data_IF_266053168762
#
_entry.id   IF_266053168762
#
_cell.length_a   1.000
_cell.length_b   1.000
_cell.length_c   1.000
_cell.angle_alpha   90.00
_cell.angle_beta   90.00
_cell.angle_gamma   90.00
#
_symmetry.space_group_name_H-M   'P 1'
#
loop_
_entity.id
_entity.type
_entity.pdbx_description
1 polymer ?
#
# COMPACT_ATOMS: atom_id res chain seq x y z
N UNK A 1 10.90 -0.57 -4.61
CA UNK A 1 11.80 -1.21 -4.75
C UNK A 1 13.16 -0.53 -3.73
N UNK A 2 14.04 -1.59 -3.38
CA UNK A 2 14.84 -1.70 -2.50
C UNK A 2 16.14 -0.70 -3.33
N UNK A 3 16.77 0.12 -2.91
CA UNK A 3 18.18 0.29 -3.58
C UNK A 3 19.37 -0.46 -2.71
N UNK A 4 20.07 -1.02 -3.47
CA UNK A 4 20.73 -1.93 -2.75
C UNK A 4 22.00 -0.54 -2.24
N UNK A 5 22.52 0.60 -2.81
CA UNK A 5 23.40 1.23 -2.34
C UNK A 5 23.29 1.57 -0.82
N UNK A 6 21.60 1.91 -0.68
CA UNK A 6 21.20 2.44 1.33
C UNK A 6 21.19 1.17 1.80
N UNK A 7 20.91 0.05 1.38
CA UNK A 7 21.43 -1.28 2.42
C UNK A 7 22.62 -1.61 2.62
N UNK A 8 23.45 -0.98 1.44
CA UNK A 8 24.40 -1.35 1.57
C UNK A 8 25.25 -0.49 2.68
N UNK A 9 24.83 0.64 2.76
CA UNK A 9 25.27 1.48 3.70
C UNK A 9 25.12 1.06 4.75
N UNK A 10 23.79 0.95 4.83
CA UNK A 10 23.29 0.42 6.69
C UNK A 10 23.84 -0.86 6.91
N UNK A 11 23.95 -1.64 6.29
CA UNK A 11 24.57 -2.73 6.76
C UNK A 11 26.14 -2.51 7.39
N UNK A 12 27.19 -2.09 6.23
CA UNK A 12 28.05 -1.39 6.94
C UNK A 12 28.35 -0.01 7.87
N UNK A 13 27.55 0.45 8.11
CA UNK A 13 27.30 0.78 9.68
C UNK A 13 27.01 0.03 10.71
N UNK A 14 26.46 -1.39 10.44
CA UNK A 14 26.05 -2.00 11.27
C UNK A 14 27.27 -2.77 11.88
N UNK A 15 28.25 -2.99 10.93
CA UNK A 15 29.75 -3.23 11.26
C UNK A 15 30.10 -4.56 10.19
N UNK A 16 29.50 -4.60 9.07
CA UNK A 16 29.32 -5.79 8.23
C UNK A 16 30.58 -5.17 7.39
N UNK A 17 31.23 -5.93 6.93
CA UNK A 17 31.85 -5.79 5.74
C UNK A 17 31.34 -6.30 4.21
N UNK A 18 30.05 -5.85 3.86
CA UNK A 18 29.36 -6.50 2.43
C UNK A 18 30.40 -5.65 1.24
N UNK A 19 30.13 -6.22 0.22
CA UNK A 19 30.20 -5.72 -1.28
C UNK A 19 29.08 -5.07 -1.73
N UNK A 20 28.73 -3.91 -2.76
CA UNK A 20 27.93 -3.76 -3.40
C UNK A 20 27.20 -4.90 -4.19
N UNK A 21 28.37 -5.63 -4.73
CA UNK A 21 27.99 -6.89 -5.64
C UNK A 21 27.40 -8.26 -4.51
N UNK A 22 27.72 -8.72 -3.37
CA UNK A 22 26.89 -9.46 -2.34
C UNK A 22 25.75 -8.66 -1.89
N UNK A 23 25.32 -7.39 -2.11
CA UNK A 23 23.77 -7.34 -1.46
C UNK A 23 22.87 -7.35 -2.91
N UNK A 24 23.82 -7.45 -3.79
CA UNK A 24 23.17 -7.68 -5.35
C UNK A 24 22.93 -8.89 -5.57
N UNK A 25 23.18 -9.68 -4.86
CA UNK A 25 23.77 -11.25 -5.07
C UNK A 25 22.19 -11.92 -4.50
N UNK A 26 22.30 -11.20 -3.11
CA UNK A 26 20.86 -11.55 -2.05
C UNK A 26 19.62 -11.02 -2.64
N UNK A 27 19.76 -9.55 -3.08
CA UNK A 27 18.83 -9.24 -3.83
C UNK A 27 17.60 -9.47 -4.91
N UNK A 28 19.04 -10.34 -5.93
CA UNK A 28 18.62 -11.32 -7.20
C UNK A 28 18.04 -12.23 -7.03
N UNK A 29 18.17 -12.95 -5.49
CA UNK A 29 17.70 -14.07 -5.37
C UNK A 29 16.12 -14.38 -4.83
N UNK A 30 15.41 -12.84 -4.59
CA UNK A 30 14.05 -13.09 -4.52
C UNK A 30 13.66 -12.67 -5.93
N UNK A 31 11.87 -13.33 -6.44
CA UNK A 31 11.14 -12.94 -7.45
C UNK A 31 10.20 -12.12 -6.85
N UNK A 32 10.65 -10.71 -6.82
CA UNK A 32 9.78 -9.54 -6.71
C UNK A 32 8.52 -9.26 -7.23
N UNK A 33 8.16 -9.57 -9.07
CA UNK A 33 6.97 -10.13 -9.41
C UNK A 33 5.95 -11.09 -8.86
N UNK A 34 6.61 -12.24 -8.27
CA UNK A 34 5.77 -13.26 -7.40
C UNK A 34 5.45 -12.76 -5.87
N UNK A 35 6.14 -12.02 -5.30
CA UNK A 35 5.89 -11.06 -4.24
C UNK A 35 4.84 -10.52 -4.28
N UNK A 36 5.08 -9.63 -5.19
CA UNK A 36 3.66 -8.27 -5.54
C UNK A 36 2.65 -9.10 -5.59
N UNK A 37 2.68 -10.45 -6.69
CA UNK A 37 1.54 -11.05 -7.59
C UNK A 37 0.34 -11.57 -5.69
N UNK A 38 1.54 -12.31 -4.90
CA UNK A 38 1.38 -12.71 -3.68
C UNK A 38 0.51 -11.73 -2.56
N UNK A 39 1.11 -10.66 -2.58
CA UNK A 39 1.00 -9.84 -1.14
C UNK A 39 -0.62 -8.79 -2.00
N UNK A 40 -0.59 -8.87 -3.16
CA UNK A 40 -1.52 -7.84 -3.77
C UNK A 40 -3.27 -8.74 -3.67
N UNK A 41 -3.07 -10.26 -3.27
CA UNK A 41 -4.52 -10.75 -3.07
C UNK A 41 -4.94 -10.44 -1.49
N UNK A 42 -4.31 -9.81 -1.09
CA UNK A 42 -4.36 -9.51 0.50
C UNK A 42 -5.78 -8.27 0.53
N UNK A 43 -5.58 -7.61 -0.79
CA UNK A 43 -6.01 -6.59 -0.97
C UNK A 43 -7.04 -6.47 -1.45
N UNK A 44 -8.54 -6.05 -1.02
CA UNK A 44 -10.05 -5.91 -1.86
C UNK A 44 -10.48 -4.02 -1.43
N UNK A 45 -10.58 -4.14 -3.09
CA UNK A 45 -11.24 -2.58 -3.17
C UNK A 45 -12.96 -2.63 -3.27
N UNK A 46 -13.71 -1.96 -2.45
CA UNK A 46 -15.02 -2.29 -2.90
C UNK A 46 -16.14 -0.24 -2.49
N UNK A 47 -16.66 -0.51 -3.55
CA UNK A 47 -17.13 1.22 -3.36
C UNK A 47 -18.38 0.94 -2.29
N UNK A 48 -18.17 1.90 -1.07
CA UNK A 48 -19.59 1.99 -0.13
C UNK A 48 -20.89 2.37 -0.57
N UNK A 49 -21.68 1.45 -0.09
CA UNK A 49 -23.12 1.55 -0.21
C UNK A 49 -23.63 2.51 0.04
N UNK A 50 -23.19 3.89 0.92
CA UNK A 50 -23.79 4.79 1.83
C UNK A 50 -24.71 4.19 2.85
N UNK A 51 -25.00 3.41 3.31
CA UNK A 51 -26.69 2.94 4.16
C UNK A 51 -25.33 1.68 5.26
N UNK A 52 -24.43 0.85 4.79
CA UNK A 52 -23.65 0.25 5.93
C UNK A 52 -22.69 1.07 6.55
N UNK A 53 -23.04 0.85 8.05
CA UNK A 53 -22.14 1.54 9.13
C UNK A 53 -21.21 0.75 8.75
N UNK A 54 -19.90 1.91 9.13
CA UNK A 54 -18.17 1.93 9.31
C UNK A 54 -17.68 1.52 10.40
N UNK A 55 -17.28 0.50 11.08
CA UNK A 55 -16.46 0.29 12.34
C UNK A 55 -17.37 0.62 13.35
N UNK A 56 -18.64 0.39 13.31
CA UNK A 56 -19.70 0.64 14.21
C UNK A 56 -20.41 2.12 14.31
N UNK A 57 -19.58 3.32 13.35
CA UNK A 57 -20.22 4.50 12.89
C UNK A 57 -21.70 4.42 11.99
N UNK A 58 -22.26 5.23 12.18
CA UNK A 58 -23.59 5.17 11.25
C UNK A 58 -23.13 6.07 9.81
N UNK A 59 -23.70 5.37 8.93
CA UNK A 59 -23.58 5.88 7.45
C UNK A 59 -23.96 7.44 7.51
N UNK A 60 -25.02 8.07 8.26
CA UNK A 60 -25.32 9.17 7.91
C UNK A 60 -24.07 10.47 8.20
N UNK A 61 -23.86 9.61 9.55
CA UNK A 61 -21.93 10.17 10.30
C UNK A 61 -20.82 9.70 9.46
N UNK A 62 -20.80 9.09 8.70
CA UNK A 62 -20.28 8.46 7.68
C UNK A 62 -19.59 9.66 6.83
N UNK A 63 -21.10 9.76 6.20
CA UNK A 63 -21.30 10.51 4.75
C UNK A 63 -21.46 12.01 4.93
N UNK A 64 -21.41 12.37 5.87
CA UNK A 64 -21.51 13.86 6.16
C UNK A 64 -20.81 14.81 5.03
N UNK A 65 -19.66 14.00 5.24
CA UNK A 65 -18.43 15.34 4.31
C UNK A 65 -18.03 14.08 2.80
N UNK A 66 -19.42 13.33 2.12
CA UNK A 66 -19.09 12.97 1.12
C UNK A 66 -20.06 14.14 0.00
N UNK A 67 -18.76 14.67 -0.90
CA UNK A 67 -19.51 14.76 -1.93
C UNK A 67 -20.70 14.61 -2.45
N UNK A 68 -21.74 15.46 -2.49
CA UNK A 68 -22.84 15.10 -3.49
C UNK A 68 -22.70 14.57 -5.08
N UNK A 69 -23.13 13.36 -5.30
CA UNK A 69 -22.77 12.18 -6.08
C UNK A 69 -21.54 11.38 -5.92
N UNK A 70 -20.86 11.64 -5.29
CA UNK A 70 -19.38 11.30 -5.03
C UNK A 70 -19.47 9.84 -4.39
N UNK A 71 -18.84 8.97 -4.89
CA UNK A 71 -18.13 7.83 -4.68
C UNK A 71 -17.17 7.85 -3.74
N UNK A 72 -17.68 6.48 -2.80
CA UNK A 72 -16.27 6.23 -1.60
C UNK A 72 -15.99 4.99 -1.89
N UNK A 73 -14.75 5.28 -1.57
CA UNK A 73 -13.90 3.88 -2.21
C UNK A 73 -13.48 2.89 -0.63
N UNK A 74 -13.52 1.80 -0.42
CA UNK A 74 -13.08 1.27 0.77
C UNK A 74 -11.70 0.37 0.23
N UNK A 75 -11.10 0.51 0.82
CA UNK A 75 -10.00 -0.50 0.98
C UNK A 75 -9.78 -1.48 2.16
N UNK A 76 -9.30 -2.65 1.78
CA UNK A 76 -9.32 -3.97 2.96
C UNK A 76 -8.42 -4.88 3.02
N UNK A 77 -7.32 -5.03 3.61
CA UNK A 77 -6.34 -5.91 3.81
C UNK A 77 -6.64 -7.23 5.07
N UNK A 78 -6.52 -8.28 4.61
CA UNK A 78 -7.03 -9.63 5.62
C UNK A 78 -8.54 -9.27 5.89
N UNK A 79 -9.63 -8.74 5.05
CA UNK A 79 -11.44 -8.80 5.50
C UNK A 79 -11.45 -7.41 6.60
N UNK A 80 -9.63 -6.75 6.99
CA UNK A 80 -10.04 -5.34 7.72
C UNK A 80 -10.08 -4.01 7.47
N UNK A 81 -11.24 -3.56 7.02
CA UNK A 81 -11.01 -2.10 6.91
C UNK A 81 -9.65 -1.36 7.15
N UNK A 82 -9.33 -0.82 6.45
CA UNK A 82 -7.89 0.05 6.35
C UNK A 82 -7.98 1.51 5.76
N UNK A 83 -8.71 1.73 4.92
CA UNK A 83 -8.89 3.00 4.40
C UNK A 83 -9.94 2.76 4.12
N UNK A 84 -10.61 4.19 3.54
CA UNK A 84 -11.61 5.37 3.18
C UNK A 84 -11.40 6.75 2.57
N UNK A 85 -11.90 6.53 1.37
CA UNK A 85 -11.47 7.99 0.82
C UNK A 85 -12.91 7.82 -0.01
N UNK A 86 -13.67 9.54 0.82
CA UNK A 86 -14.89 10.22 0.24
C UNK A 86 -14.65 11.02 -0.46
N UNK A 87 -13.26 11.47 -1.31
CA UNK A 87 -13.30 12.64 -2.55
C UNK A 87 -11.76 12.29 -3.23
N UNK A 88 -12.02 13.21 -4.43
CA UNK A 88 -10.67 13.13 -4.62
C UNK A 88 -9.43 14.10 -4.14
N UNK A 89 -8.41 13.29 -3.36
CA UNK A 89 -7.35 13.56 -2.41
C UNK A 89 -6.39 14.08 -3.31
N UNK A 90 -6.69 14.18 -5.27
CA UNK A 90 -5.70 15.13 -5.79
C UNK A 90 -5.86 16.90 -6.41
N UNK A 91 -7.25 16.70 -5.98
CA UNK A 91 -7.83 18.01 -6.05
C UNK A 91 -8.10 18.67 -4.82
N UNK A 92 -8.01 20.01 -4.97
CA UNK A 92 -7.83 21.10 -4.00
C UNK A 92 -9.67 21.28 -3.81
N UNK A 93 -9.89 20.70 -2.37
CA UNK A 93 -11.70 20.90 -1.74
C UNK A 93 -12.07 19.67 -1.88
N UNK A 94 -12.92 19.48 -1.36
CA UNK A 94 -14.57 18.11 -1.72
C UNK A 94 -14.70 17.89 -2.86
N UNK A 95 -13.84 17.32 -3.48
CA UNK A 95 -14.40 16.95 -5.55
C UNK A 95 -15.07 15.38 -5.11
N UNK A 96 -15.94 15.68 -5.98
CA UNK A 96 -16.71 14.21 -6.37
C UNK A 96 -15.49 13.04 -7.05
N UNK A 97 -15.45 11.90 -6.61
CA UNK A 97 -15.05 11.06 -7.44
C UNK A 97 -16.38 10.07 -7.73
N UNK A 98 -16.48 9.48 -9.62
CA UNK A 98 -17.26 8.59 -9.76
C UNK A 98 -16.68 7.70 -9.75
N UNK A 99 -17.58 6.22 -10.24
CA UNK A 99 -17.06 4.86 -9.51
C UNK A 99 -15.82 4.37 -9.99
N UNK A 100 -15.57 4.91 -11.67
CA UNK A 100 -14.03 4.95 -12.48
C UNK A 100 -12.95 5.17 -11.39
N UNK A 101 -12.94 6.73 -11.59
CA UNK A 101 -12.19 7.57 -10.92
C UNK A 101 -11.67 6.87 -9.34
N UNK A 102 -12.64 6.87 -8.85
CA UNK A 102 -12.64 5.88 -7.34
C UNK A 102 -12.06 4.57 -6.81
N UNK A 103 -12.36 3.59 -8.13
CA UNK A 103 -11.60 2.16 -8.57
C UNK A 103 -10.51 2.36 -8.71
N UNK A 104 -10.04 3.40 -10.07
CA UNK A 104 -8.59 3.71 -10.66
C UNK A 104 -7.36 4.32 -9.18
N UNK A 105 -7.77 5.02 -8.60
CA UNK A 105 -7.41 5.58 -7.20
C UNK A 105 -7.08 4.59 -6.03
N UNK A 106 -8.16 3.72 -5.82
CA UNK A 106 -7.84 2.67 -4.61
C UNK A 106 -6.41 1.67 -5.44
N UNK A 107 -7.08 1.11 -6.53
CA UNK A 107 -5.82 0.68 -6.99
C UNK A 107 -4.53 1.35 -7.58
N UNK A 108 -4.08 2.21 -7.75
CA UNK A 108 -3.41 3.19 -7.62
C UNK A 108 -2.34 3.32 -6.36
N UNK A 109 -3.21 3.36 -5.13
CA UNK A 109 -2.60 3.48 -3.75
C UNK A 109 -2.77 1.70 -2.87
N UNK A 110 -3.52 1.09 -3.45
CA UNK A 110 -3.04 -0.38 -3.03
C UNK A 110 -1.82 -0.65 -3.70
N UNK A 111 -1.39 -0.79 -5.35
CA UNK A 111 -0.07 -0.65 -6.15
C UNK A 111 1.05 -0.37 -4.74
N UNK A 112 0.85 1.25 -4.53
CA UNK A 112 1.80 1.44 -3.74
C UNK A 112 1.90 0.56 -1.90
N UNK A 113 0.85 0.71 -1.49
CA UNK A 113 0.91 -0.24 -0.22
C UNK A 113 1.32 -1.41 -0.43
N UNK A 114 1.65 -2.27 -1.61
CA UNK A 114 1.62 -3.38 -1.82
C UNK A 114 3.36 -3.30 -2.13
N UNK A 115 3.76 -2.34 -2.96
CA UNK A 115 5.52 -2.33 -2.96
C UNK A 115 5.94 -1.69 -1.45
N UNK A 116 5.46 -1.15 -0.86
CA UNK A 116 5.91 -0.64 0.51
C UNK A 116 5.97 -1.87 1.93
N UNK A 117 4.45 -2.97 1.53
CA UNK A 117 5.36 -3.72 2.31
C UNK A 117 6.06 -4.77 2.05
N UNK A 118 6.59 -5.12 0.48
CA UNK A 118 7.31 -5.97 0.15
C UNK A 118 8.79 -5.71 -0.02
N UNK A 119 9.00 -4.41 0.46
CA UNK A 119 10.50 -3.55 0.58
C UNK A 119 10.65 -3.73 1.97
N UNK A 120 9.25 -3.27 2.59
CA UNK A 120 9.59 -3.70 4.24
C UNK A 120 10.23 -4.80 4.53
N UNK A 121 9.83 -6.18 4.40
CA UNK A 121 9.68 -7.45 4.45
C UNK A 121 11.24 -7.95 3.79
N UNK A 122 11.24 -7.56 2.74
CA UNK A 122 12.72 -7.87 2.06
C UNK A 122 13.93 -7.16 2.48
N UNK A 123 13.64 -5.43 3.11
CA UNK A 123 14.74 -5.03 3.73
C UNK A 123 14.90 -5.68 4.99
N UNK A 124 14.57 -6.28 5.56
CA UNK A 124 14.05 -6.80 6.82
C UNK A 124 14.85 -8.36 6.83
N UNK A 125 14.08 -9.11 5.97
CA UNK A 125 15.43 -10.37 5.16
C UNK A 125 16.49 -10.43 4.87
N UNK A 126 17.12 -9.40 4.08
CA UNK A 126 18.29 -9.22 3.43
C UNK A 126 19.33 -8.40 4.41
N UNK A 127 19.06 -7.99 5.18
CA UNK A 127 19.52 -7.23 6.44
C UNK A 127 19.53 -8.45 7.46
N UNK A 128 18.98 -9.75 7.37
CA UNK A 128 19.37 -10.52 8.70
C UNK A 128 20.36 -11.56 7.73
N UNK A 129 20.10 -11.33 6.65
CA UNK A 129 21.10 -12.15 5.81
C UNK A 129 22.40 -11.66 5.54
N UNK A 130 22.99 -10.49 5.79
CA UNK A 130 23.91 -9.53 5.41
C UNK A 130 24.68 -9.56 6.87
N UNK A 131 23.96 -9.45 7.58
CA UNK A 131 24.47 -9.16 9.00
C UNK A 131 25.00 -10.66 9.63
#
# INVERSE_FOLDING_TARGET
MLDAIQILKEVNELGATKTLAEVDAVLAAYDYPALRTAERTRFQVSLWDKVSPINGVPADVVGADVPIGGEVYLIHIDGNLVFMQKHDSEQMGFVAMDAQTATAKADAFIAQLVEEAIDTRLKSEVMRQLL
#
